data_IF_626014416591
#
_entry.id   IF_626014416591
#
_cell.length_a   1.000
_cell.length_b   1.000
_cell.length_c   1.000
_cell.angle_alpha   90.00
_cell.angle_beta   90.00
_cell.angle_gamma   90.00
#
_symmetry.space_group_name_H-M   'P 1'
#
loop_
_entity.id
_entity.type
_entity.pdbx_description
1 polymer ?
#
# COMPACT_ATOMS: atom_id res chain seq x y z
N UNK A 1 -15.10 10.68 15.50
CA UNK A 1 -14.66 11.60 15.56
C UNK A 1 -12.85 11.62 14.61
N UNK A 2 -12.43 12.63 13.97
CA UNK A 2 -11.44 12.58 12.91
C UNK A 2 -9.73 11.98 12.91
N UNK A 3 -9.83 12.56 15.02
CA UNK A 3 -8.41 12.45 14.97
C UNK A 3 -7.98 10.88 15.68
N UNK A 4 -9.64 10.29 16.68
CA UNK A 4 -9.20 9.11 16.72
C UNK A 4 -9.05 8.11 15.05
N UNK A 5 -10.07 8.45 14.04
CA UNK A 5 -9.68 7.47 12.79
C UNK A 5 -8.58 7.93 12.06
N UNK A 6 -7.49 8.80 12.16
CA UNK A 6 -6.25 9.17 12.16
C UNK A 6 -5.12 8.73 12.65
N UNK A 7 -5.85 7.90 14.07
CA UNK A 7 -4.53 7.16 14.47
C UNK A 7 -4.95 5.60 14.59
N UNK A 8 -6.08 5.44 13.92
CA UNK A 8 -5.70 4.04 13.68
C UNK A 8 -5.68 3.72 12.54
N UNK A 9 -5.75 4.39 11.60
CA UNK A 9 -5.24 4.43 9.97
C UNK A 9 -3.60 4.53 10.65
N UNK A 10 -2.82 5.17 11.01
CA UNK A 10 -1.81 5.24 10.89
C UNK A 10 -1.43 3.52 12.13
N UNK A 11 -1.83 3.77 12.68
CA UNK A 11 -1.48 2.26 13.67
C UNK A 11 -1.77 1.27 12.29
N UNK A 12 -2.54 0.92 11.60
CA UNK A 12 -3.10 0.47 10.37
C UNK A 12 -1.60 0.40 9.41
N UNK A 13 -1.41 1.01 9.00
CA UNK A 13 -0.35 1.61 8.58
C UNK A 13 1.55 0.65 8.88
N UNK A 14 1.15 1.15 10.18
CA UNK A 14 2.69 0.54 10.96
C UNK A 14 2.27 -0.81 11.29
N UNK A 15 1.10 -1.70 11.25
CA UNK A 15 1.09 -2.88 11.45
C UNK A 15 1.02 -3.73 10.15
N UNK A 16 0.90 -2.44 8.82
CA UNK A 16 1.52 -3.17 7.68
C UNK A 16 2.88 -3.10 7.53
N UNK A 17 3.27 -2.63 7.55
CA UNK A 17 4.68 -2.09 7.53
C UNK A 17 5.52 -3.53 8.55
N UNK A 18 5.36 -3.75 9.64
CA UNK A 18 5.70 -4.40 10.26
C UNK A 18 5.50 -5.98 9.73
N UNK A 19 4.07 -6.36 9.52
CA UNK A 19 4.11 -7.72 8.96
C UNK A 19 5.08 -7.59 7.47
N UNK A 20 4.82 -7.17 6.85
CA UNK A 20 6.19 -7.05 5.26
C UNK A 20 7.75 -6.88 5.50
N UNK A 21 7.97 -6.25 7.24
CA UNK A 21 9.14 -6.43 7.62
C UNK A 21 9.62 -7.81 7.58
N UNK A 22 8.49 -8.49 8.77
CA UNK A 22 8.78 -9.91 8.89
C UNK A 22 8.75 -10.76 7.87
N UNK A 23 8.04 -10.20 6.83
CA UNK A 23 8.02 -11.16 5.62
C UNK A 23 9.30 -11.17 4.36
N UNK A 24 10.14 -10.25 5.23
CA UNK A 24 11.05 -9.89 4.78
C UNK A 24 11.35 -8.80 3.43
N UNK A 25 10.52 -7.91 3.63
CA UNK A 25 10.82 -6.88 2.65
C UNK A 25 11.29 -5.76 3.23
N UNK A 26 11.65 -4.68 2.31
CA UNK A 26 12.54 -3.44 2.98
C UNK A 26 11.57 -2.36 2.52
N UNK A 27 11.07 -1.94 3.93
CA UNK A 27 10.57 -0.56 3.90
C UNK A 27 11.43 0.31 3.59
N UNK A 28 11.07 1.41 2.19
CA UNK A 28 11.55 2.60 2.17
C UNK A 28 10.99 3.72 2.33
N UNK A 29 10.12 3.99 2.23
CA UNK A 29 8.93 4.91 2.71
C UNK A 29 8.06 4.30 3.22
N UNK A 30 7.36 5.32 3.80
CA UNK A 30 6.07 5.66 4.92
C UNK A 30 5.49 7.23 4.48
N UNK A 31 3.52 6.86 4.26
CA UNK A 31 3.25 8.70 3.98
C UNK A 31 3.83 9.53 3.38
N UNK A 32 4.21 8.33 1.59
CA UNK A 32 4.98 9.71 0.31
C UNK A 32 3.65 10.63 -0.08
N UNK A 33 3.58 11.48 0.15
CA UNK A 33 2.85 12.44 -0.17
C UNK A 33 2.72 13.60 -1.62
N UNK A 34 2.31 13.01 -2.79
CA UNK A 34 3.22 13.95 -3.67
C UNK A 34 1.80 14.79 -4.11
N UNK A 35 2.19 15.43 -5.26
CA UNK A 35 0.90 15.86 -5.66
C UNK A 35 -0.11 15.29 -7.05
N UNK A 36 0.12 13.76 -7.22
CA UNK A 36 -0.90 12.96 -7.62
C UNK A 36 -1.66 12.22 -6.77
N UNK A 37 -0.99 12.63 -5.57
CA UNK A 37 -1.54 11.27 -4.30
C UNK A 37 -0.63 11.10 -3.38
N UNK A 38 -1.31 10.24 -2.49
CA UNK A 38 -0.45 9.40 -1.00
C UNK A 38 -0.17 8.46 -1.86
N UNK A 39 1.28 7.84 -1.31
CA UNK A 39 1.58 6.11 -1.33
C UNK A 39 1.90 5.85 -0.06
N UNK A 40 1.05 5.10 0.65
CA UNK A 40 0.97 4.47 2.27
C UNK A 40 2.70 3.96 2.41
N UNK A 41 2.81 2.81 1.52
CA UNK A 41 4.09 2.21 1.84
C UNK A 41 4.96 2.01 0.39
N UNK A 42 5.94 2.25 0.42
CA UNK A 42 7.14 1.88 -0.95
C UNK A 42 8.13 0.91 -0.49
N UNK A 43 7.99 -0.38 -0.26
CA UNK A 43 8.87 -1.41 0.23
C UNK A 43 9.39 -2.23 -1.33
N UNK A 44 10.36 -2.73 -1.25
CA UNK A 44 11.39 -3.76 -2.02
C UNK A 44 11.43 -5.36 -1.39
N UNK A 45 11.46 -6.24 -2.29
CA UNK A 45 11.67 -7.64 -2.28
C UNK A 45 11.93 -7.91 -3.70
N UNK A 46 13.21 -9.08 -3.41
CA UNK A 46 13.41 -9.81 -4.61
C UNK A 46 14.02 -8.70 -5.38
N UNK A 47 14.70 -7.66 -5.49
CA UNK A 47 14.97 -6.37 -6.51
C UNK A 47 13.49 -5.63 -7.68
N UNK A 48 12.36 -6.42 -6.95
CA UNK A 48 11.02 -5.60 -7.33
C UNK A 48 10.84 -4.64 -5.97
N UNK A 49 9.64 -3.18 -6.79
CA UNK A 49 9.71 -2.43 -6.12
C UNK A 49 7.86 -2.36 -5.93
N UNK A 50 7.93 -2.30 -4.93
CA UNK A 50 6.17 -2.27 -4.53
C UNK A 50 5.38 -1.63 -4.25
N UNK A 51 4.56 -0.77 -4.18
CA UNK A 51 4.11 0.72 -4.30
C UNK A 51 2.37 -0.83 -3.05
N UNK A 52 2.38 -0.15 -1.99
CA UNK A 52 1.40 -0.73 -1.25
C UNK A 52 0.30 0.60 -0.88
N UNK A 53 -1.04 -0.42 -1.11
CA UNK A 53 -2.22 0.67 -0.16
C UNK A 53 -2.38 -0.46 0.42
N UNK A 54 -3.04 0.74 2.23
CA UNK A 54 -3.38 0.08 3.30
C UNK A 54 -4.53 0.29 3.38
N UNK A 55 -5.37 -0.85 3.26
CA UNK A 55 -6.88 -0.26 3.62
C UNK A 55 -7.65 -1.07 4.95
N UNK A 56 -7.86 0.15 6.14
CA UNK A 56 -8.86 -0.72 7.20
C UNK A 56 -10.48 -0.70 7.03
N UNK A 57 -10.18 -1.80 7.62
CA UNK A 57 -11.79 -2.05 7.70
C UNK A 57 -12.33 -1.80 9.01
N UNK A 58 -13.80 -1.84 9.31
CA UNK A 58 -14.11 -2.01 10.84
C UNK A 58 -14.89 -3.42 10.86
N UNK A 59 -15.01 -3.70 9.57
CA UNK A 59 -16.07 -5.54 9.55
C UNK A 59 -15.54 -6.24 8.40
N UNK A 60 -16.14 -7.20 9.04
CA UNK A 60 -15.48 -8.49 7.62
C UNK A 60 -16.16 -8.37 6.21
N UNK A 61 -15.70 -7.76 5.47
CA UNK A 61 -16.13 -8.32 3.90
C UNK A 61 -15.18 -8.85 2.85
N UNK A 62 -16.02 -9.45 2.17
CA UNK A 62 -15.31 -10.58 1.62
C UNK A 62 -15.27 -10.55 -0.11
N UNK A 63 -14.34 -9.60 -0.72
CA UNK A 63 -14.50 -9.53 -1.91
C UNK A 63 -12.60 -9.38 -2.65
N UNK A 64 -12.75 -8.72 -4.00
CA UNK A 64 -11.82 -8.48 -4.47
C UNK A 64 -11.17 -7.40 -3.70
N UNK A 65 -9.78 -7.24 -3.63
CA UNK A 65 -8.98 -5.63 -3.37
C UNK A 65 -9.78 -4.71 -4.24
N UNK A 66 -10.14 -4.43 -5.40
CA UNK A 66 -10.80 -3.55 -6.19
C UNK A 66 -12.14 -3.39 -5.61
N UNK A 67 -12.80 -4.71 -5.08
CA UNK A 67 -14.28 -4.00 -4.34
C UNK A 67 -14.09 -3.26 -2.95
N UNK A 68 -12.85 -3.97 -1.83
CA UNK A 68 -12.58 -3.11 -0.90
C UNK A 68 -12.25 -1.76 -0.52
N UNK A 69 -11.18 -1.84 -1.77
CA UNK A 69 -10.57 -0.41 -2.00
C UNK A 69 -11.44 0.11 -2.90
N UNK A 70 -11.32 0.15 -3.78
CA UNK A 70 -12.30 0.86 -5.18
C UNK A 70 -11.32 1.00 -6.34
N UNK A 71 -12.16 0.89 -7.20
CA UNK A 71 -11.59 0.80 -8.82
C UNK A 71 -10.65 2.33 -8.89
N UNK A 72 -11.50 3.44 -8.44
CA UNK A 72 -10.75 4.77 -8.76
C UNK A 72 -9.39 5.16 -8.00
N UNK A 73 -9.62 4.16 -6.69
CA UNK A 73 -8.36 4.64 -5.72
C UNK A 73 -7.17 3.75 -5.96
N UNK A 74 -7.52 2.49 -6.60
CA UNK A 74 -6.59 1.89 -6.65
C UNK A 74 -5.91 2.27 -8.28
N UNK A 75 -6.95 2.87 -9.19
CA UNK A 75 -5.97 3.56 -10.10
C UNK A 75 -5.37 4.72 -10.22
N UNK A 76 -5.70 5.71 -8.96
CA UNK A 76 -5.04 6.74 -8.74
C UNK A 76 -3.61 6.17 -7.96
N UNK A 77 -3.89 5.08 -7.43
CA UNK A 77 -2.42 4.75 -6.61
C UNK A 77 -1.54 4.33 -7.48
N UNK A 78 -2.09 3.61 -9.19
CA UNK A 78 -0.67 3.18 -10.33
C UNK A 78 -0.88 4.33 -10.78
N UNK A 79 -1.77 5.69 -10.93
CA UNK A 79 -1.14 6.80 -11.43
C UNK A 79 0.36 7.34 -10.55
N UNK A 80 -0.26 7.34 -9.39
CA UNK A 80 1.08 8.31 -8.13
C UNK A 80 2.06 7.03 -8.32
N UNK A 81 2.59 6.06 -8.69
CA UNK A 81 3.43 5.24 -8.71
C UNK A 81 4.41 5.73 -9.71
N UNK A 82 3.64 5.54 -10.86
CA UNK A 82 3.74 5.90 -12.46
C UNK A 82 4.22 7.22 -12.31
N UNK A 83 3.64 8.44 -11.56
CA UNK A 83 4.41 9.59 -11.24
C UNK A 83 5.90 9.58 -11.31
N UNK A 84 5.51 8.61 -9.59
CA UNK A 84 6.74 8.81 -8.38
C UNK A 84 8.02 7.94 -9.32
N UNK A 85 7.97 7.21 -10.13
CA UNK A 85 8.90 6.80 -11.17
C UNK A 85 9.16 7.75 -11.77
N UNK A 86 8.65 8.30 -13.19
CA UNK A 86 9.06 9.29 -13.42
C UNK A 86 9.48 10.07 -13.07
N UNK A 87 9.63 11.01 -11.97
CA UNK A 87 10.12 11.89 -10.71
C UNK A 87 11.20 11.00 -9.76
N UNK A 88 11.64 9.68 -9.98
CA UNK A 88 12.86 9.30 -9.61
C UNK A 88 13.64 8.24 -10.05
N UNK A 89 13.93 8.56 -11.42
CA UNK A 89 14.68 8.15 -12.00
C UNK A 89 15.60 7.32 -11.72
N UNK A 90 16.38 7.61 -10.72
CA UNK A 90 17.55 6.81 -10.27
C UNK A 90 17.28 5.72 -9.80
N UNK A 91 15.82 5.87 -8.53
CA UNK A 91 15.39 4.77 -8.02
C UNK A 91 14.25 3.50 -8.91
N UNK A 92 14.04 3.99 -10.23
CA UNK A 92 12.89 3.72 -11.00
C UNK A 92 14.42 2.47 -11.26
N UNK A 93 15.39 2.84 -11.83
CA UNK A 93 16.68 2.69 -12.57
C UNK A 93 17.33 0.83 -11.66
N UNK A 94 16.94 1.00 -10.29
CA UNK A 94 17.69 0.03 -9.83
C UNK A 94 17.43 -1.05 -9.56
N UNK A 95 15.78 -1.25 -9.91
CA UNK A 95 14.78 -2.55 -10.08
C UNK A 95 13.99 -2.96 -11.07
N UNK A 96 14.11 -4.26 -11.02
CA UNK A 96 13.91 -4.58 -12.32
C UNK A 96 12.42 -4.81 -12.79
N UNK A 97 11.34 -4.33 -12.06
CA UNK A 97 10.25 -3.93 -12.18
C UNK A 97 9.18 -2.95 -10.90
N UNK A 98 8.39 -2.74 -11.42
CA UNK A 98 7.16 -2.43 -9.75
C UNK A 98 5.85 -3.36 -10.27
N UNK A 99 5.75 -2.95 -8.94
CA UNK A 99 3.61 -3.62 -9.19
C UNK A 99 3.38 -3.41 -7.72
N UNK A 100 1.90 -3.36 -7.86
CA UNK A 100 1.32 -2.52 -6.10
C UNK A 100 0.71 -3.44 -5.81
N UNK A 101 0.54 -3.67 -4.38
CA UNK A 101 0.43 -4.62 -3.77
C UNK A 101 -0.87 -3.47 -2.48
N UNK A 102 -1.76 -4.48 -2.11
CA UNK A 102 -2.85 -3.89 -1.09
C UNK A 102 -2.91 -4.80 0.17
N UNK A 103 -2.66 -3.97 1.57
CA UNK A 103 -3.27 -4.88 2.62
C UNK A 103 -4.29 -4.29 3.30
N UNK A 104 -5.02 -5.47 3.52
CA UNK A 104 -6.52 -5.01 4.17
C UNK A 104 -6.52 -5.22 5.37
N UNK A 105 -6.51 -4.64 6.41
CA UNK A 105 -6.83 -5.22 7.95
C UNK A 105 -8.42 -4.85 8.49
N UNK A 106 -8.85 -5.76 8.62
CA UNK A 106 -10.30 -5.60 9.36
C UNK A 106 -9.99 -5.85 10.86
N UNK A 107 -10.42 -4.46 11.44
CA UNK A 107 -10.29 -4.12 12.83
C UNK A 107 -11.23 -5.56 13.73
N UNK A 108 -12.70 -5.74 13.45
CA UNK A 108 -13.39 -6.68 14.28
C UNK A 108 -12.60 -7.82 14.28
N UNK A 109 -11.88 -8.69 13.45
CA UNK A 109 -11.35 -10.18 13.39
C UNK A 109 -10.25 -10.01 13.49
N UNK A 110 -9.37 -8.83 13.50
CA UNK A 110 -7.57 -8.33 13.81
C UNK A 110 -6.91 -9.30 12.10
N UNK A 111 -8.14 -9.53 11.39
CA UNK A 111 -7.17 -10.27 10.39
C UNK A 111 -6.74 -9.32 9.36
N UNK A 112 -5.52 -9.51 8.08
CA UNK A 112 -4.50 -9.07 8.43
C UNK A 112 -4.61 -9.94 6.67
N UNK A 113 -4.55 -9.26 5.98
CA UNK A 113 -5.08 -9.76 4.13
C UNK A 113 -3.83 -9.25 3.38
N UNK A 114 -2.75 -9.99 3.09
CA UNK A 114 -1.86 -9.32 1.69
C UNK A 114 -2.28 -9.34 0.34
N UNK A 115 -2.54 -8.72 -0.72
CA UNK A 115 -2.71 -9.53 -2.35
C UNK A 115 -1.44 -8.70 -2.83
N UNK A 116 -0.91 -9.43 -3.36
CA UNK A 116 0.15 -9.42 -3.99
C UNK A 116 0.05 -9.17 -5.42
N UNK A 117 0.54 -8.17 -6.45
CA UNK A 117 0.90 -8.19 -7.86
C UNK A 117 -0.63 -7.79 -8.34
N UNK A 118 -1.41 -6.75 -7.79
CA UNK A 118 -2.48 -6.30 -8.66
C UNK A 118 -2.70 -5.52 -9.93
N UNK A 119 -3.29 -6.25 -10.27
CA UNK A 119 -3.83 -6.43 -12.07
C UNK A 119 -4.84 -5.57 -12.38
N UNK A 120 -4.69 -4.25 -12.82
CA UNK A 120 -6.44 -3.50 -13.27
C UNK A 120 -6.60 -2.31 -14.36
#
# INVERSE_FOLDING_TARGET
MKQLNRLIGKQGEDMAADLLRKKGYQILDQNNSTKWGELDLIVVKNNVLIFVEVKLKTTEDYGTPEEMIGKNKLAQVKKTAEMYLLNNPDIAKKFDRYQIDAVCIVEESERITHYENLTF
#
